data_IF_070160432115
#
_entry.id   IF_070160432115
#
_cell.length_a   1.000
_cell.length_b   1.000
_cell.length_c   1.000
_cell.angle_alpha   90.00
_cell.angle_beta   90.00
_cell.angle_gamma   90.00
#
_symmetry.space_group_name_H-M   'P 1'
#
loop_
_entity.id
_entity.type
_entity.pdbx_description
1 polymer ?
#
# COMPACT_ATOMS: atom_id res chain seq x y z
N UNK A 1 4.91 20.96 -39.89
CA UNK A 1 6.34 21.04 -38.97
C UNK A 1 5.55 22.04 -37.72
N UNK A 2 5.03 21.72 -36.32
CA UNK A 2 5.52 20.05 -35.35
C UNK A 2 3.97 19.93 -35.30
N UNK A 3 3.33 18.60 -34.73
CA UNK A 3 3.70 17.55 -33.82
C UNK A 3 3.89 17.82 -32.42
N UNK A 4 3.29 18.13 -31.47
CA UNK A 4 3.59 18.48 -30.35
C UNK A 4 2.40 17.29 -30.28
N UNK A 5 2.53 15.83 -29.85
CA UNK A 5 1.59 14.85 -29.97
C UNK A 5 1.15 14.90 -28.34
N UNK A 6 -0.10 15.39 -27.98
CA UNK A 6 -0.56 15.38 -26.44
C UNK A 6 -0.83 13.92 -26.09
N UNK A 7 0.38 13.40 -26.45
CA UNK A 7 0.44 11.71 -25.28
C UNK A 7 -0.60 11.36 -24.28
N UNK A 8 -1.57 11.74 -24.25
CA UNK A 8 -2.73 10.63 -23.72
C UNK A 8 -1.81 9.55 -22.68
N UNK A 9 -1.69 10.17 -21.73
CA UNK A 9 -1.51 9.48 -20.61
C UNK A 9 -2.07 8.76 -20.04
N UNK A 10 -2.28 7.25 -20.69
CA UNK A 10 -3.34 6.70 -19.99
C UNK A 10 -3.49 6.31 -18.43
N UNK A 11 -4.11 6.88 -17.77
CA UNK A 11 -4.32 6.84 -16.52
C UNK A 11 -5.22 5.61 -16.31
N UNK A 12 -4.35 4.47 -16.30
CA UNK A 12 -5.14 3.26 -15.74
C UNK A 12 -5.49 3.39 -14.75
N UNK A 13 -6.74 3.05 -14.08
CA UNK A 13 -6.65 2.97 -12.15
C UNK A 13 -6.21 1.76 -12.15
N UNK A 14 -4.94 1.56 -11.24
CA UNK A 14 -4.35 0.99 -10.11
C UNK A 14 -5.44 -0.10 -9.35
N UNK A 15 -5.40 -1.41 -9.87
CA UNK A 15 -5.87 -1.78 -8.30
C UNK A 15 -5.33 -2.63 -7.45
N UNK A 16 -6.26 -2.82 -6.10
CA UNK A 16 -5.13 -3.26 -5.12
C UNK A 16 -3.97 -4.61 -5.61
N UNK A 17 -4.77 -5.53 -6.25
CA UNK A 17 -4.15 -6.66 -6.51
C UNK A 17 -2.33 -6.37 -7.50
N UNK A 18 -2.86 -5.30 -8.31
CA UNK A 18 -1.73 -4.93 -9.11
C UNK A 18 -0.32 -4.23 -7.57
N UNK A 19 -1.18 -3.67 -7.12
CA UNK A 19 -0.04 -3.23 -5.86
C UNK A 19 0.52 -4.20 -4.80
N UNK A 20 -0.57 -5.23 -4.28
CA UNK A 20 -0.19 -6.46 -3.49
C UNK A 20 -0.60 -7.49 -4.08
N UNK A 21 0.43 -8.21 -5.03
CA UNK A 21 -0.19 -9.09 -5.73
C UNK A 21 -0.22 -10.70 -5.13
N UNK A 22 0.00 -11.06 -3.89
CA UNK A 22 0.85 -11.80 -3.33
C UNK A 22 0.10 -12.33 -2.08
N UNK A 23 -0.25 -11.23 -1.29
CA UNK A 23 -1.51 -10.75 -0.24
C UNK A 23 -1.71 -9.56 0.29
N UNK A 24 -2.89 -9.21 0.22
CA UNK A 24 -3.52 -8.27 0.65
C UNK A 24 -3.59 -7.77 1.97
N UNK A 25 -3.67 -6.41 2.26
CA UNK A 25 -4.43 -5.97 3.70
C UNK A 25 -5.42 -6.22 3.86
N UNK A 26 -5.64 -6.77 5.51
CA UNK A 26 -7.09 -6.93 5.79
C UNK A 26 -7.61 -5.71 6.80
N UNK A 27 -9.15 -5.41 7.05
CA UNK A 27 -9.06 -4.87 7.95
C UNK A 27 -9.37 -5.35 9.37
N UNK A 28 -9.52 -6.72 9.29
CA UNK A 28 -9.34 -7.69 10.48
C UNK A 28 -8.40 -8.41 10.58
N UNK A 29 -7.36 -7.69 10.48
CA UNK A 29 -5.91 -7.93 10.47
C UNK A 29 -5.45 -6.89 11.77
N UNK A 30 -4.96 -7.59 12.72
CA UNK A 30 -4.74 -6.89 14.21
C UNK A 30 -3.48 -5.94 13.75
N UNK A 31 -2.62 -6.63 12.71
CA UNK A 31 -1.26 -5.81 12.43
C UNK A 31 -1.18 -6.08 10.46
N UNK A 32 -0.95 -5.26 9.82
CA UNK A 32 -1.08 -5.12 8.69
C UNK A 32 0.57 -4.92 7.78
N UNK A 33 1.52 -5.95 7.89
CA UNK A 33 3.13 -5.78 7.72
C UNK A 33 3.47 -5.65 6.26
N UNK A 34 3.41 -4.10 6.07
CA UNK A 34 3.84 -3.81 4.45
C UNK A 34 4.90 -3.33 3.91
N UNK A 35 5.92 -4.83 3.19
CA UNK A 35 7.46 -5.08 3.10
C UNK A 35 7.60 -4.23 1.55
N UNK A 36 8.87 -3.77 2.09
CA UNK A 36 9.35 -3.00 0.58
C UNK A 36 9.95 -3.27 0.03
N UNK A 37 10.36 -3.85 -1.33
CA UNK A 37 11.28 -4.72 -1.89
C UNK A 37 12.69 -3.49 -1.97
N UNK A 38 13.85 -3.90 -2.05
CA UNK A 38 15.14 -3.62 -2.56
C UNK A 38 14.71 -3.00 -3.74
N UNK A 39 16.00 -1.97 -4.07
CA UNK A 39 16.08 -1.33 -5.25
C UNK A 39 16.35 -2.05 -6.59
N UNK A 40 15.56 -2.46 -7.15
CA UNK A 40 15.13 -3.94 -8.66
C UNK A 40 14.49 -4.83 -8.22
N UNK A 41 14.39 -5.10 -6.79
CA UNK A 41 13.61 -6.40 -6.79
C UNK A 41 12.00 -6.47 -6.96
N UNK A 42 11.35 -6.85 -7.03
CA UNK A 42 9.62 -7.14 -7.37
C UNK A 42 8.88 -7.61 -5.93
N UNK A 43 7.63 -7.60 -5.54
CA UNK A 43 6.86 -8.57 -4.49
C UNK A 43 7.45 -9.97 -4.42
N UNK A 44 7.94 -10.60 -5.70
CA UNK A 44 8.24 -12.25 -5.79
C UNK A 44 8.94 -12.46 -4.60
N UNK A 45 9.84 -11.81 -4.35
CA UNK A 45 11.05 -12.27 -3.52
C UNK A 45 10.87 -12.56 -2.39
N UNK A 46 9.16 -12.41 -1.52
CA UNK A 46 8.96 -12.59 -0.55
C UNK A 46 7.54 -13.92 -0.52
N UNK A 47 7.99 -14.47 -1.53
CA UNK A 47 6.91 -15.82 -1.89
C UNK A 47 7.34 -16.98 -0.68
N UNK A 48 8.51 -16.78 -0.23
CA UNK A 48 9.37 -17.61 0.70
C UNK A 48 8.81 -17.03 1.69
N UNK A 49 8.37 -16.28 2.25
CA UNK A 49 8.05 -15.37 3.55
C UNK A 49 6.42 -15.83 3.79
N UNK A 50 5.65 -16.18 2.90
CA UNK A 50 4.11 -16.37 3.25
C UNK A 50 4.23 -17.55 3.11
N UNK A 51 5.10 -18.59 2.58
CA UNK A 51 4.67 -19.64 3.21
C UNK A 51 5.53 -20.50 4.45
N UNK A 52 6.12 -19.39 5.53
CA UNK A 52 6.48 -19.76 6.69
C UNK A 52 5.02 -19.82 7.33
N UNK A 53 5.04 -21.65 8.29
CA UNK A 53 3.88 -21.39 9.25
C UNK A 53 3.91 -21.02 10.19
N UNK A 54 5.13 -19.91 10.41
CA UNK A 54 5.35 -18.88 11.89
C UNK A 54 4.88 -17.60 11.80
N UNK A 55 3.61 -17.48 10.99
CA UNK A 55 2.90 -16.02 10.80
C UNK A 55 1.60 -16.50 12.29
N UNK A 56 1.62 -15.47 12.89
CA UNK A 56 0.18 -15.06 13.17
C UNK A 56 -1.28 -15.30 12.54
N UNK A 57 -2.06 -16.15 12.75
CA UNK A 57 -3.24 -15.84 11.88
C UNK A 57 -3.84 -14.42 11.75
N UNK A 58 -3.37 -13.70 12.86
CA UNK A 58 -4.19 -12.45 13.00
C UNK A 58 -3.15 -11.13 12.59
N UNK A 59 -2.31 -11.80 11.80
CA UNK A 59 -1.49 -10.88 11.12
C UNK A 59 -1.18 -10.69 9.68
N UNK A 60 -1.38 -10.22 8.37
CA UNK A 60 -1.48 -9.79 7.22
C UNK A 60 0.22 -8.98 6.79
N UNK A 61 0.93 -10.60 6.19
CA UNK A 61 1.99 -9.68 5.11
C UNK A 61 1.89 -9.50 4.12
N UNK A 62 1.70 -8.33 3.85
CA UNK A 62 1.79 -7.43 2.54
C UNK A 62 2.48 -7.23 1.53
N UNK A 63 3.44 -8.15 0.99
CA UNK A 63 4.99 -7.23 0.06
C UNK A 63 3.95 -6.02 -1.00
N UNK A 64 4.82 -5.45 -1.49
CA UNK A 64 4.33 -4.32 -2.56
C UNK A 64 4.71 -4.68 -3.53
N UNK A 65 4.62 -4.38 -4.69
CA UNK A 65 4.88 -4.18 -6.01
C UNK A 65 5.02 -3.08 -6.73
N UNK A 66 5.99 -1.99 -6.58
CA UNK A 66 6.54 -1.01 -6.75
C UNK A 66 6.16 -0.94 -8.96
N UNK A 67 6.15 0.27 -9.06
CA UNK A 67 5.45 0.73 -10.46
C UNK A 67 7.06 0.13 -11.32
N UNK A 68 6.80 -0.18 -12.63
CA UNK A 68 7.96 -0.54 -13.60
C UNK A 68 8.49 -1.79 -13.09
N UNK A 69 7.98 -2.52 -12.36
CA UNK A 69 8.70 -3.85 -12.02
C UNK A 69 7.62 -5.00 -12.16
N UNK A 70 8.08 -6.17 -12.59
CA UNK A 70 7.61 -7.65 -12.49
C UNK A 70 5.89 -7.16 -13.17
N UNK A 71 4.74 -7.86 -13.33
CA UNK A 71 3.57 -7.63 -13.69
C UNK A 71 3.44 -5.91 -13.87
N UNK A 72 3.91 -5.02 -13.20
CA UNK A 72 3.66 -3.59 -13.69
C UNK A 72 5.17 -3.17 -14.34
N UNK A 73 5.84 -4.14 -14.93
CA UNK A 73 7.04 -3.70 -15.95
C UNK A 73 6.91 -2.58 -16.92
N UNK A 74 5.89 -2.38 -17.25
CA UNK A 74 5.10 -1.78 -18.72
C UNK A 74 4.61 0.02 -18.12
N UNK A 75 4.48 -0.04 -16.92
CA UNK A 75 4.41 1.35 -16.25
C UNK A 75 5.77 2.18 -15.91
N UNK A 76 5.57 3.57 -15.61
CA UNK A 76 7.01 4.46 -15.87
C UNK A 76 7.33 4.37 -14.63
N UNK A 77 8.73 3.89 -14.14
CA UNK A 77 8.86 3.74 -12.66
C UNK A 77 9.50 5.54 -12.03
N UNK A 78 8.36 5.83 -11.11
CA UNK A 78 9.00 7.06 -10.07
C UNK A 78 10.80 7.08 -10.24
N UNK A 79 10.95 7.94 -10.49
CA UNK A 79 12.50 8.76 -10.36
C UNK A 79 12.79 9.61 -9.01
N UNK A 80 11.88 9.69 -7.99
CA UNK A 80 12.21 10.32 -6.85
C UNK A 80 11.06 9.49 -5.65
N UNK A 81 11.28 9.48 -4.54
CA UNK A 81 11.22 8.41 -3.47
C UNK A 81 9.89 8.73 -2.65
N UNK A 82 9.50 10.58 -3.18
CA UNK A 82 8.44 11.16 -2.24
C UNK A 82 7.18 10.94 -3.56
N UNK A 83 7.53 10.87 -4.78
CA UNK A 83 6.23 10.80 -5.62
C UNK A 83 5.74 9.03 -5.08
N UNK A 84 7.08 8.12 -5.25
CA UNK A 84 6.42 7.01 -5.03
C UNK A 84 5.94 6.68 -3.50
N UNK A 85 6.41 7.23 -2.66
CA UNK A 85 5.82 7.20 -1.39
C UNK A 85 4.29 7.73 -0.79
N UNK A 86 4.04 8.95 -2.16
CA UNK A 86 2.60 9.20 -2.43
C UNK A 86 1.58 8.60 -2.76
N UNK A 87 2.24 7.79 -3.98
CA UNK A 87 1.46 6.65 -4.83
C UNK A 87 0.62 5.56 -3.18
N UNK A 88 1.77 4.97 -2.83
CA UNK A 88 1.76 4.24 -1.89
C UNK A 88 0.71 4.31 -0.88
N UNK A 89 1.30 5.34 0.12
CA UNK A 89 0.51 5.66 1.12
C UNK A 89 -1.32 6.32 0.43
N UNK A 90 -1.90 6.42 -0.61
CA UNK A 90 -2.68 5.79 -0.98
C UNK A 90 -3.43 4.58 -1.39
N UNK A 91 -2.90 3.48 -0.84
CA UNK A 91 -3.03 2.12 -0.75
C UNK A 91 -2.71 1.81 0.59
N UNK A 92 -2.12 2.46 1.19
CA UNK A 92 -1.71 2.21 2.39
C UNK A 92 -2.15 2.57 3.40
N UNK A 93 -3.08 3.68 3.61
CA UNK A 93 -3.76 4.67 4.62
C UNK A 93 -4.77 3.99 5.07
N UNK A 94 -5.45 3.49 4.48
CA UNK A 94 -6.99 2.73 4.64
C UNK A 94 -6.72 1.76 5.78
N UNK A 95 -5.48 1.25 5.70
CA UNK A 95 -5.23 -0.01 6.67
C UNK A 95 -3.81 0.12 7.95
N UNK A 96 -3.90 1.73 7.97
CA UNK A 96 -2.87 1.98 8.96
C UNK A 96 -3.07 2.51 10.10
N UNK A 97 -4.79 3.06 10.23
CA UNK A 97 -5.12 3.21 11.38
C UNK A 97 -6.64 2.30 11.37
N UNK A 98 -7.09 2.19 12.66
CA UNK A 98 -8.86 1.88 12.76
C UNK A 98 -9.35 3.33 12.20
N UNK A 99 -10.61 3.35 11.56
CA UNK A 99 -11.06 4.31 11.48
C UNK A 99 -11.28 4.73 12.92
N UNK A 100 -10.51 5.46 13.76
CA UNK A 100 -10.59 6.35 14.55
C UNK A 100 -11.91 7.48 14.37
N UNK A 101 -13.02 6.69 14.87
CA UNK A 101 -14.12 7.18 15.55
C UNK A 101 -13.87 8.05 16.37
N UNK A 102 -13.75 8.96 15.79
CA UNK A 102 -13.59 10.61 17.03
C UNK A 102 -15.08 10.28 17.83
N UNK A 103 -15.40 8.93 18.66
CA UNK A 103 -15.95 9.21 19.72
C UNK A 103 -15.81 10.42 20.77
N UNK A 104 -16.30 11.66 20.67
CA UNK A 104 -15.88 12.54 21.11
C UNK A 104 -16.74 12.28 22.64
N UNK A 105 -15.71 11.72 23.63
CA UNK A 105 -16.24 11.77 24.81
C UNK A 105 -15.53 12.69 25.16
N UNK A 106 -16.23 13.93 25.34
CA UNK A 106 -15.88 15.13 26.28
C UNK A 106 -15.76 14.40 27.50
N UNK A 107 -14.79 13.96 28.25
CA UNK A 107 -15.34 14.39 29.75
C UNK A 107 -15.59 15.37 29.88
N UNK A 108 -16.81 15.97 30.29
CA UNK A 108 -17.45 16.74 30.81
C UNK A 108 -17.19 17.06 32.10
N UNK A 109 -16.05 17.82 32.54
CA UNK A 109 -15.99 18.17 34.14
C UNK A 109 -17.34 18.46 34.60
N UNK A 110 -17.78 17.39 35.33
CA UNK A 110 -18.70 17.62 36.38
C UNK A 110 -18.11 17.92 37.55
N UNK A 111 -17.53 19.03 37.65
CA UNK A 111 -17.71 19.59 39.16
C UNK A 111 -18.58 19.91 40.20
N UNK A 112 -18.71 20.13 41.24
CA UNK A 112 -20.17 20.84 41.75
C UNK A 112 -21.32 19.46 42.33
N UNK A 113 -21.69 19.10 43.55
CA UNK A 113 -21.24 19.65 45.04
C UNK A 113 -20.55 18.34 45.66
#
# INVERSE_FOLDING_TARGET
MNSDSQKNVSSKSLTLDDVFPLQQPSMQADINIFALPFAGGGASIYNRWLQLDNWPDNWCFCPVQLSGRENRIKEVPHKQMDSLIAELVNYIAPYTLPPMGLTGKLYGVQNML
#
